data_IF_953164222022
#
_entry.id   IF_953164222022
#
_cell.length_a   1.000
_cell.length_b   1.000
_cell.length_c   1.000
_cell.angle_alpha   90.00
_cell.angle_beta   90.00
_cell.angle_gamma   90.00
#
_symmetry.space_group_name_H-M   'P 1'
#
loop_
_entity.id
_entity.type
_entity.pdbx_description
1 polymer ?
#
# COMPACT_ATOMS: atom_id res chain seq x y z
N UNK A 1 -0.40 28.01 -12.24
CA UNK A 1 0.96 27.73 -12.02
C UNK A 1 1.34 27.44 -10.54
N UNK A 2 0.87 27.72 -9.34
CA UNK A 2 1.59 27.18 -8.36
C UNK A 2 0.28 25.81 -7.78
N UNK A 3 -0.92 25.76 -8.14
CA UNK A 3 -1.24 25.30 -7.80
C UNK A 3 -1.26 23.25 -8.47
N UNK A 4 -1.01 23.53 -9.85
CA UNK A 4 -0.21 22.60 -10.72
C UNK A 4 0.76 21.73 -10.37
N UNK A 5 1.98 22.80 -9.59
CA UNK A 5 2.80 22.35 -9.30
C UNK A 5 2.79 21.56 -8.00
N UNK A 6 1.79 22.25 -6.97
CA UNK A 6 1.67 21.58 -5.87
C UNK A 6 0.70 20.17 -5.69
N UNK A 7 0.29 20.04 -6.66
CA UNK A 7 -0.84 18.73 -7.41
C UNK A 7 0.60 18.02 -7.90
N UNK A 8 0.91 18.27 -8.80
CA UNK A 8 2.23 17.41 -8.93
C UNK A 8 3.41 16.66 -8.23
N UNK A 9 3.87 17.36 -7.20
CA UNK A 9 4.13 17.49 -6.30
C UNK A 9 3.54 16.32 -5.02
N UNK A 10 2.48 16.16 -4.40
CA UNK A 10 1.68 15.38 -4.25
C UNK A 10 1.85 14.15 -5.41
N UNK A 11 1.35 14.46 -6.17
CA UNK A 11 1.12 13.36 -6.72
C UNK A 11 2.87 12.31 -6.53
N UNK A 12 3.85 12.93 -7.19
CA UNK A 12 5.09 12.42 -7.12
C UNK A 12 5.49 11.85 -5.89
N UNK A 13 4.67 12.10 -4.77
CA UNK A 13 5.02 12.11 -3.20
C UNK A 13 4.11 10.69 -2.39
N UNK A 14 3.14 10.63 -3.50
CA UNK A 14 1.39 9.98 -3.76
C UNK A 14 2.68 8.59 -3.82
N UNK A 15 2.93 8.59 -5.49
CA UNK A 15 3.40 7.67 -6.06
C UNK A 15 5.07 6.83 -5.36
N UNK A 16 5.57 7.21 -4.94
CA UNK A 16 6.71 7.15 -3.70
C UNK A 16 6.90 5.68 -3.50
N UNK A 17 5.55 5.48 -2.28
CA UNK A 17 5.62 4.28 -1.82
C UNK A 17 5.71 2.85 -2.75
N UNK A 18 4.57 3.47 -3.64
CA UNK A 18 4.73 2.01 -4.43
C UNK A 18 5.82 1.80 -5.66
N UNK A 19 5.98 2.44 -5.55
CA UNK A 19 7.53 2.45 -6.77
C UNK A 19 8.65 2.11 -6.30
N UNK A 20 8.63 1.95 -4.48
CA UNK A 20 9.58 1.35 -4.12
C UNK A 20 9.35 -0.02 -3.56
N UNK A 21 8.12 -0.12 -3.31
CA UNK A 21 7.45 -1.37 -3.27
C UNK A 21 7.80 -2.72 -4.72
N UNK A 22 7.55 -1.79 -5.99
CA UNK A 22 7.98 -2.10 -7.34
C UNK A 22 9.46 -2.28 -7.12
N UNK A 23 10.50 -2.22 -6.98
CA UNK A 23 11.66 -2.48 -6.35
C UNK A 23 11.96 -3.51 -5.62
N UNK A 24 11.66 -3.63 -4.64
CA UNK A 24 11.37 -4.49 -3.26
C UNK A 24 11.04 -6.16 -3.97
N UNK A 25 9.77 -5.94 -4.55
CA UNK A 25 9.03 -7.35 -5.58
C UNK A 25 10.42 -7.63 -7.06
N UNK A 26 10.80 -6.45 -7.56
CA UNK A 26 11.94 -7.15 -8.41
C UNK A 26 12.83 -7.68 -7.80
N UNK A 27 13.76 -6.78 -6.79
CA UNK A 27 14.66 -7.34 -6.38
C UNK A 27 14.35 -8.76 -5.11
N UNK A 28 13.30 -8.97 -4.70
CA UNK A 28 13.13 -10.09 -4.23
C UNK A 28 12.79 -11.34 -5.30
N UNK A 29 12.21 -10.92 -6.60
CA UNK A 29 11.68 -11.67 -7.72
C UNK A 29 13.26 -12.43 -8.09
N UNK A 30 14.27 -11.23 -8.10
CA UNK A 30 15.77 -11.94 -8.74
C UNK A 30 16.90 -12.40 -7.64
N UNK A 31 16.50 -12.15 -6.86
CA UNK A 31 16.84 -13.35 -5.11
C UNK A 31 16.72 -14.81 -5.32
N UNK A 32 15.55 -14.54 -5.38
CA UNK A 32 14.53 -15.86 -5.12
C UNK A 32 14.38 -16.81 -6.18
N UNK A 33 14.85 -18.42 -6.59
CA UNK A 33 14.73 -19.15 -7.30
C UNK A 33 12.69 -19.34 -7.58
N UNK A 34 13.06 -19.24 -9.17
CA UNK A 34 11.13 -19.48 -9.68
C UNK A 34 10.35 -21.06 -8.98
N UNK A 35 11.50 -21.66 -8.66
CA UNK A 35 10.49 -23.06 -7.54
C UNK A 35 10.88 -23.12 -6.60
N UNK A 36 11.36 -21.84 -5.75
CA UNK A 36 11.13 -21.47 -4.40
C UNK A 36 10.12 -20.48 -4.05
N UNK A 37 9.60 -20.08 -4.90
CA UNK A 37 9.01 -19.06 -4.81
C UNK A 37 7.56 -19.89 -5.09
N UNK A 38 7.29 -20.51 -6.13
CA UNK A 38 5.91 -21.34 -6.82
C UNK A 38 5.53 -22.79 -5.02
N UNK A 39 6.68 -22.82 -4.36
CA UNK A 39 6.46 -23.54 -3.59
C UNK A 39 5.73 -23.10 -2.08
N UNK A 40 5.83 -21.53 -2.26
CA UNK A 40 6.11 -21.03 -0.58
C UNK A 40 4.34 -19.71 -1.30
N UNK A 41 4.00 -19.97 -3.10
CA UNK A 41 2.91 -19.41 -2.99
C UNK A 41 3.29 -17.53 -2.94
N UNK A 42 4.61 -17.48 -2.66
CA UNK A 42 4.86 -15.86 -2.57
C UNK A 42 4.95 -14.99 -3.83
N UNK A 43 4.02 -14.51 -4.27
CA UNK A 43 3.74 -13.54 -5.57
C UNK A 43 3.22 -12.18 -5.10
N UNK A 44 3.96 -11.53 -4.78
CA UNK A 44 4.46 -10.34 -5.11
C UNK A 44 3.35 -9.14 -5.99
N UNK A 45 2.25 -8.81 -5.56
CA UNK A 45 1.67 -8.15 -6.66
C UNK A 45 2.06 -6.82 -7.13
N UNK A 46 2.24 -6.58 -8.78
CA UNK A 46 2.95 -5.34 -9.27
C UNK A 46 1.91 -4.20 -8.91
N UNK A 47 2.59 -3.33 -8.50
CA UNK A 47 1.50 -2.10 -8.12
C UNK A 47 0.49 -1.21 -8.97
N UNK A 48 0.32 -1.63 -10.45
CA UNK A 48 -0.31 -1.31 -11.42
C UNK A 48 -1.50 -2.09 -11.10
N UNK A 49 -1.47 -3.74 -10.90
CA UNK A 49 -2.59 -4.15 -10.42
C UNK A 49 -3.17 -4.02 -9.07
N UNK A 50 -2.04 -3.28 -8.05
CA UNK A 50 -2.77 -3.10 -7.00
C UNK A 50 -3.91 -1.83 -6.88
N UNK A 51 -3.16 -0.81 -7.72
CA UNK A 51 -3.89 0.26 -8.06
C UNK A 51 -5.41 0.13 -8.70
N UNK A 52 -5.04 -0.73 -10.39
CA UNK A 52 -6.57 -1.47 -10.96
C UNK A 52 -7.29 -2.03 -9.64
N UNK A 53 -7.41 -2.85 -8.95
CA UNK A 53 -8.24 -3.69 -8.04
C UNK A 53 -8.31 -2.32 -6.99
N UNK A 54 -7.71 -1.02 -6.42
CA UNK A 54 -8.69 -0.64 -5.55
C UNK A 54 -9.38 0.52 -6.01
N UNK A 55 -8.44 1.12 -7.61
CA UNK A 55 -10.08 1.62 -8.35
C UNK A 55 -11.27 0.99 -8.32
N UNK A 56 -11.51 -0.26 -8.25
CA UNK A 56 -12.64 -1.35 -8.24
C UNK A 56 -13.69 -0.93 -7.10
N UNK A 57 -13.53 0.06 -6.43
CA UNK A 57 -13.52 -0.20 -4.56
C UNK A 57 -14.42 1.14 -5.34
N UNK A 58 -15.42 1.44 -5.06
CA UNK A 58 -16.21 2.61 -5.67
C UNK A 58 -17.13 3.42 -4.65
N UNK A 59 -17.49 2.68 -3.37
CA UNK A 59 -17.80 3.29 -2.16
C UNK A 59 -17.45 2.91 -0.97
N UNK A 60 -17.12 3.27 0.21
CA UNK A 60 -16.48 3.49 1.46
C UNK A 60 -17.31 4.32 2.70
N UNK A 61 -17.13 3.41 3.80
CA UNK A 61 -17.49 4.22 4.66
C UNK A 61 -16.97 5.04 5.64
N UNK A 62 -17.78 6.02 6.42
CA UNK A 62 -16.51 7.13 7.26
C UNK A 62 -15.40 6.50 7.08
N UNK A 63 -15.80 4.73 8.02
CA UNK A 63 -14.36 4.48 8.90
C UNK A 63 -14.03 3.19 8.19
N UNK A 64 -13.01 3.09 7.49
CA UNK A 64 -12.31 1.80 6.64
C UNK A 64 -11.61 0.95 7.54
N UNK A 65 -11.74 -0.20 7.93
CA UNK A 65 -11.72 -1.20 7.68
C UNK A 65 -10.87 -2.56 7.03
N UNK A 66 -9.62 -2.47 7.11
CA UNK A 66 -9.13 -3.40 5.56
C UNK A 66 -8.40 -4.17 6.36
N UNK A 67 -9.14 -5.55 6.03
CA UNK A 67 -8.09 -6.66 6.73
C UNK A 67 -7.20 -7.56 5.45
N UNK A 68 -5.60 -7.76 5.30
CA UNK A 68 -5.04 -8.37 4.18
C UNK A 68 -4.38 -9.64 4.71
N UNK A 69 -4.61 -10.63 4.24
CA UNK A 69 -4.27 -12.14 5.84
C UNK A 69 -3.57 -12.57 4.64
N UNK A 70 -2.65 -11.97 3.93
CA UNK A 70 -1.05 -12.72 2.91
C UNK A 70 -0.53 -11.30 2.43
N UNK A 71 -0.43 -10.50 3.46
CA UNK A 71 -0.04 -8.99 3.30
C UNK A 71 1.57 -8.49 1.80
N UNK A 72 2.10 -9.61 2.21
CA UNK A 72 3.68 -9.53 1.17
C UNK A 72 4.35 -8.24 2.06
N UNK A 73 4.81 -7.46 1.24
CA UNK A 73 5.01 -6.10 1.08
C UNK A 73 4.04 -4.87 1.60
N UNK A 74 2.23 -5.40 1.64
CA UNK A 74 1.53 -4.46 1.96
C UNK A 74 1.08 -3.73 0.34
N UNK A 75 1.43 -4.06 -0.46
CA UNK A 75 1.10 -3.18 -1.68
C UNK A 75 -0.25 -3.19 -1.84
N UNK A 76 -0.93 -4.31 -1.66
CA UNK A 76 -2.69 -3.96 -1.98
C UNK A 76 -3.04 -3.06 -1.24
N UNK A 77 -3.01 -2.94 0.34
CA UNK A 77 -4.01 -1.89 1.25
C UNK A 77 -3.37 -0.74 1.11
N UNK A 78 -1.84 -0.60 0.50
CA UNK A 78 -0.90 0.28 0.27
C UNK A 78 -1.99 1.25 -1.28
N UNK A 79 -2.30 0.70 -1.90
CA UNK A 79 -2.89 1.12 -3.21
C UNK A 79 -4.15 1.35 -3.03
N UNK A 80 -5.11 0.77 -2.05
CA UNK A 80 -6.12 0.93 -1.59
C UNK A 80 -6.46 2.70 -0.43
N UNK A 81 -4.79 2.63 0.79
CA UNK A 81 -5.12 4.20 1.43
C UNK A 81 -4.83 5.05 0.05
N UNK A 82 -4.06 4.84 -0.58
CA UNK A 82 -3.55 5.27 -1.81
C UNK A 82 -5.00 6.50 -2.10
N UNK A 83 -5.59 5.17 -3.27
CA UNK A 83 -7.02 5.92 -4.04
C UNK A 83 -8.04 6.61 -2.61
N UNK A 84 -8.09 6.16 -1.10
CA UNK A 84 -9.02 6.47 -0.02
C UNK A 84 -8.35 8.38 -0.50
N UNK A 85 -7.32 8.63 -0.15
CA UNK A 85 -6.34 9.93 0.37
C UNK A 85 -7.12 10.73 -0.85
N UNK A 86 -7.02 10.40 -2.38
CA UNK A 86 -7.24 10.88 -4.01
C UNK A 86 -8.45 11.49 -3.58
N UNK A 87 -9.74 11.20 -2.79
CA UNK A 87 -10.60 11.17 -2.81
C UNK A 87 -11.48 12.48 -2.19
N UNK A 88 -12.57 12.82 -3.03
CA UNK A 88 -13.10 14.13 -2.15
C UNK A 88 -13.79 14.14 -1.30
N UNK A 89 -14.30 12.37 -0.84
CA UNK A 89 -14.95 12.69 0.34
C UNK A 89 -14.31 11.26 1.07
N UNK A 90 -13.22 11.90 1.28
CA UNK A 90 -11.96 10.86 2.66
C UNK A 90 -12.49 10.33 4.03
N UNK A 91 -12.45 9.45 3.84
CA UNK A 91 -12.51 8.58 5.52
C UNK A 91 -12.30 9.69 6.68
N UNK A 92 -12.93 9.21 7.76
CA UNK A 92 -12.41 9.76 8.97
C UNK A 92 -11.04 9.09 9.77
N UNK A 93 -11.31 7.66 9.20
CA UNK A 93 -9.92 7.01 10.04
C UNK A 93 -9.78 5.73 8.96
N UNK A 94 -8.99 4.86 8.95
CA UNK A 94 -8.25 3.47 8.15
C UNK A 94 -7.89 2.76 9.15
N UNK A 95 -8.41 1.51 9.10
CA UNK A 95 -7.53 0.69 9.98
C UNK A 95 -7.08 -0.31 9.19
N UNK A 96 -5.64 -0.95 9.61
CA UNK A 96 -5.31 -2.20 8.47
C UNK A 96 -4.59 -2.87 9.43
N UNK A 97 -5.10 -4.36 9.06
CA UNK A 97 -5.03 -5.21 9.62
C UNK A 97 -4.17 -6.27 8.91
N UNK A 98 -2.79 -6.59 9.09
CA UNK A 98 -2.14 -7.50 7.79
C UNK A 98 -1.35 -8.43 8.52
N UNK A 99 -1.31 -9.71 7.98
CA UNK A 99 -0.25 -10.79 7.66
C UNK A 99 0.22 -10.99 7.28
N UNK A 100 1.44 -11.56 7.67
CA UNK A 100 2.53 -12.10 6.95
C UNK A 100 3.35 -12.89 7.98
N UNK A 101 4.20 -14.63 7.13
CA UNK A 101 4.40 -14.99 7.55
C UNK A 101 5.70 -15.23 7.40
N UNK A 102 6.18 -14.68 6.28
CA UNK A 102 7.40 -14.63 6.35
C UNK A 102 8.58 -13.52 6.89
N UNK A 103 9.04 -14.04 7.61
CA UNK A 103 10.16 -12.88 8.39
C UNK A 103 11.26 -12.45 7.61
N UNK A 104 11.41 -12.26 6.29
CA UNK A 104 12.34 -11.82 5.61
C UNK A 104 11.13 -10.65 5.09
N UNK A 105 10.22 -10.66 4.43
CA UNK A 105 9.36 -9.75 3.93
C UNK A 105 8.61 -8.97 5.40
N UNK A 106 8.35 -9.20 6.45
CA UNK A 106 7.97 -8.25 7.49
C UNK A 106 8.75 -7.00 7.70
N UNK A 107 9.68 -6.70 7.63
CA UNK A 107 10.55 -5.58 7.94
C UNK A 107 10.03 -4.27 6.76
N UNK A 108 9.85 -4.87 5.48
CA UNK A 108 9.07 -4.02 4.28
C UNK A 108 7.74 -3.74 5.05
N UNK A 109 7.14 -4.23 5.28
CA UNK A 109 5.45 -4.65 5.44
C UNK A 109 5.45 -3.51 6.19
N UNK A 110 6.41 -3.90 7.71
CA UNK A 110 6.02 -2.85 8.36
C UNK A 110 6.58 -1.12 8.01
N UNK A 111 7.48 -1.19 6.74
CA UNK A 111 7.81 0.43 6.44
C UNK A 111 6.51 0.63 5.96
N UNK A 112 5.82 0.03 5.44
CA UNK A 112 4.94 0.27 4.71
C UNK A 112 3.02 0.77 5.41
N UNK A 113 3.26 0.15 6.38
CA UNK A 113 2.32 0.61 7.20
C UNK A 113 2.52 1.47 7.86
N UNK A 114 4.13 1.93 7.83
CA UNK A 114 4.46 3.78 8.98
C UNK A 114 4.16 4.87 7.13
N UNK A 115 4.44 4.34 6.43
CA UNK A 115 4.38 5.53 5.23
C UNK A 115 2.92 5.89 4.87
N UNK A 116 1.67 4.63 5.17
CA UNK A 116 0.68 4.88 4.96
C UNK A 116 0.11 5.49 6.34
N UNK A 117 0.48 5.76 7.44
CA UNK A 117 0.34 6.12 8.54
C UNK A 117 0.69 7.61 8.28
N UNK A 118 1.78 7.97 8.09
CA UNK A 118 2.26 8.93 7.23
C UNK A 118 1.29 10.30 6.48
N UNK A 119 0.90 9.54 5.62
CA UNK A 119 -0.03 10.01 4.58
C UNK A 119 -1.21 10.30 4.96
N UNK A 120 -1.67 9.52 5.70
CA UNK A 120 -2.68 9.39 6.33
C UNK A 120 -3.02 11.17 6.97
N UNK A 121 -1.89 10.86 7.71
CA UNK A 121 -1.93 12.01 9.27
C UNK A 121 -1.58 13.26 8.37
N UNK A 122 -0.86 13.76 7.50
CA UNK A 122 -0.84 14.59 6.71
C UNK A 122 -2.01 14.95 5.99
N UNK A 123 -3.02 14.34 5.68
CA UNK A 123 -4.71 14.51 5.05
C UNK A 123 -5.02 14.27 5.66
N UNK A 124 -5.34 14.29 7.27
CA UNK A 124 -6.24 14.98 8.19
C UNK A 124 -6.99 12.97 9.08
N UNK A 125 -6.33 11.72 8.52
CA UNK A 125 -7.35 10.95 8.59
C UNK A 125 -6.52 10.13 9.96
N UNK A 126 -7.24 9.50 10.36
CA UNK A 126 -6.59 8.46 11.44
C UNK A 126 -6.39 7.13 10.81
N UNK A 127 -5.15 6.87 11.39
CA UNK A 127 -4.55 5.64 11.35
C UNK A 127 -4.24 4.74 12.03
N UNK A 128 -4.66 3.38 11.90
CA UNK A 128 -3.74 2.16 12.57
C UNK A 128 -3.59 1.09 11.76
N UNK A 129 -2.55 0.96 11.92
CA UNK A 129 -1.87 -0.63 11.72
C UNK A 129 -1.58 -1.29 12.81
N UNK A 130 -1.69 -2.83 12.15
CA UNK A 130 -1.59 -3.70 12.48
C UNK A 130 -0.72 -5.16 12.20
N UNK A 131 0.24 -5.75 12.52
CA UNK A 131 1.26 -6.37 11.75
C UNK A 131 1.37 -7.63 12.28
#
# INVERSE_FOLDING_TARGET
MAVEKADTLVRDMITEPLHTLDHIRKSFNDSTSRTGRAQMGQFLTPSTIARFMASMCETFPREVRILDPGAGAGVLFAALVDTLISRKNRPLSIEVVAYETDSAILPFLKETIKRCEALCTSNGIRFRGIV
#
